data_IF_135927840020
#
_entry.id   IF_135927840020
#
_cell.length_a   1.000
_cell.length_b   1.000
_cell.length_c   1.000
_cell.angle_alpha   90.00
_cell.angle_beta   90.00
_cell.angle_gamma   90.00
#
_symmetry.space_group_name_H-M   'P 1'
#
loop_
_entity.id
_entity.type
_entity.pdbx_description
1 polymer ?
#
# COMPACT_ATOMS: atom_id res chain seq x y z
N UNK A 1 -34.88 -69.76 30.82
CA UNK A 1 -33.96 -69.36 29.90
C UNK A 1 -33.10 -68.48 30.37
N UNK A 2 -31.42 -69.15 30.84
CA UNK A 2 -30.85 -68.64 32.36
C UNK A 2 -29.99 -67.36 32.32
N UNK A 3 -30.08 -67.05 33.48
CA UNK A 3 -29.66 -66.56 35.16
C UNK A 3 -28.23 -65.88 34.47
N UNK A 4 -27.77 -64.90 35.18
CA UNK A 4 -26.73 -64.67 36.54
C UNK A 4 -26.06 -63.14 35.98
N UNK A 5 -25.93 -62.39 36.64
CA UNK A 5 -25.29 -61.88 37.53
C UNK A 5 -24.07 -61.32 37.47
N UNK A 6 -23.36 -60.80 38.57
CA UNK A 6 -22.63 -59.47 38.26
C UNK A 6 -20.70 -59.60 38.51
N UNK A 7 -20.07 -58.21 38.19
CA UNK A 7 -19.21 -57.73 39.35
C UNK A 7 -17.97 -58.41 38.85
N UNK A 8 -16.94 -57.01 38.42
CA UNK A 8 -15.41 -56.94 39.32
C UNK A 8 -14.47 -55.73 39.12
N UNK A 9 -14.26 -54.95 39.60
CA UNK A 9 -13.17 -54.24 38.92
C UNK A 9 -12.29 -54.71 39.08
N UNK A 10 -11.21 -54.11 38.05
CA UNK A 10 -9.15 -54.13 38.55
C UNK A 10 -9.16 -52.29 37.48
N UNK A 11 -8.31 -52.03 38.72
CA UNK A 11 -7.32 -50.55 38.47
C UNK A 11 -6.40 -50.85 37.60
N UNK A 12 -6.38 -49.89 36.71
CA UNK A 12 -5.35 -49.48 35.87
C UNK A 12 -4.76 -48.23 36.08
N UNK A 13 -3.51 -47.99 36.25
CA UNK A 13 -3.08 -46.55 37.10
C UNK A 13 -3.19 -45.56 36.15
N UNK A 14 -3.52 -44.31 37.06
CA UNK A 14 -2.95 -42.83 36.08
C UNK A 14 -1.98 -42.97 35.68
N UNK A 15 -1.68 -42.51 34.55
CA UNK A 15 -0.16 -42.13 33.95
C UNK A 15 -0.19 -40.16 34.14
N UNK A 16 0.28 -39.54 35.02
CA UNK A 16 0.58 -38.32 35.46
C UNK A 16 1.74 -37.87 34.01
N UNK A 17 1.52 -36.64 33.27
CA UNK A 17 2.75 -36.39 32.71
C UNK A 17 3.23 -35.18 33.45
N UNK A 18 4.00 -35.88 34.31
CA UNK A 18 5.12 -34.47 35.14
C UNK A 18 5.86 -33.14 34.22
N UNK A 19 4.70 -32.22 34.87
CA UNK A 19 5.56 -31.04 34.72
C UNK A 19 7.03 -30.98 34.43
N UNK A 20 7.84 -30.44 33.56
CA UNK A 20 9.09 -29.73 33.93
C UNK A 20 8.94 -28.37 32.99
N UNK A 21 9.24 -27.16 33.86
CA UNK A 21 9.39 -26.15 33.54
C UNK A 21 10.31 -25.85 33.13
N UNK A 22 11.00 -25.17 31.96
CA UNK A 22 11.87 -24.35 31.32
C UNK A 22 11.55 -23.23 30.51
N UNK A 23 11.78 -21.86 31.50
CA UNK A 23 11.55 -20.95 31.01
C UNK A 23 12.90 -20.54 29.82
N UNK A 24 12.60 -20.47 28.64
CA UNK A 24 13.03 -20.01 27.62
C UNK A 24 13.31 -18.60 26.94
N UNK A 25 13.65 -17.67 27.67
CA UNK A 25 13.75 -16.39 26.78
C UNK A 25 13.60 -16.82 25.42
N UNK A 26 13.23 -16.24 24.40
CA UNK A 26 13.69 -16.15 22.99
C UNK A 26 14.88 -14.62 23.00
N UNK A 27 15.57 -15.31 23.68
CA UNK A 27 17.02 -14.33 23.17
C UNK A 27 18.12 -14.83 22.18
N UNK A 28 18.39 -13.91 21.31
CA UNK A 28 19.41 -13.59 19.84
C UNK A 28 20.33 -14.11 19.62
N UNK A 29 20.30 -14.68 18.45
CA UNK A 29 21.64 -14.90 17.09
C UNK A 29 21.61 -16.13 16.43
N UNK A 30 21.10 -16.07 15.38
CA UNK A 30 21.41 -16.99 14.40
C UNK A 30 22.02 -16.58 13.31
N UNK A 31 22.75 -15.91 12.56
CA UNK A 31 22.99 -15.90 11.22
C UNK A 31 24.06 -14.47 10.84
N UNK A 32 24.65 -13.84 11.96
CA UNK A 32 26.12 -12.63 11.57
C UNK A 32 26.74 -13.25 10.70
N UNK A 33 26.36 -13.25 9.19
CA UNK A 33 27.22 -13.08 8.27
C UNK A 33 27.62 -11.81 7.84
N UNK A 34 28.66 -10.96 8.64
CA UNK A 34 29.34 -10.10 8.45
C UNK A 34 29.84 -10.37 7.24
N UNK A 35 29.09 -9.69 5.91
CA UNK A 35 29.68 -9.86 4.40
C UNK A 35 30.21 -8.34 4.73
N UNK A 36 31.93 -9.00 4.31
CA UNK A 36 32.86 -7.87 3.79
C UNK A 36 32.54 -6.24 3.28
N UNK A 37 31.76 -5.23 3.62
CA UNK A 37 31.49 -4.14 3.27
C UNK A 37 32.80 -3.46 2.42
N UNK A 38 33.18 -4.22 1.54
CA UNK A 38 34.20 -3.25 0.94
C UNK A 38 33.89 -3.42 -0.66
N UNK A 39 32.88 -2.75 -1.20
CA UNK A 39 32.67 -2.18 -2.15
C UNK A 39 32.44 -1.05 -2.51
N UNK A 40 33.49 -0.23 -2.55
CA UNK A 40 33.82 0.88 -2.33
C UNK A 40 33.05 1.44 -3.88
N UNK A 41 31.89 1.87 -3.79
CA UNK A 41 31.10 2.68 -4.98
C UNK A 41 31.52 3.82 -4.85
N UNK A 42 32.21 4.62 -5.79
CA UNK A 42 32.40 5.76 -5.65
C UNK A 42 30.89 6.54 -6.39
N UNK A 43 29.69 6.96 -5.41
CA UNK A 43 28.64 7.87 -5.94
C UNK A 43 29.52 9.15 -6.43
N UNK A 44 28.80 9.17 -7.59
CA UNK A 44 29.70 10.32 -8.27
C UNK A 44 29.05 11.83 -7.30
N UNK A 45 30.14 12.85 -6.89
CA UNK A 45 29.99 13.63 -5.76
C UNK A 45 28.88 14.55 -6.54
N UNK A 46 28.20 14.99 -5.11
CA UNK A 46 27.29 15.85 -4.96
C UNK A 46 27.59 17.27 -6.23
N UNK A 47 26.63 17.34 -7.11
CA UNK A 47 26.25 18.67 -7.75
C UNK A 47 26.95 18.10 -9.38
N UNK A 48 26.23 17.04 -10.07
CA UNK A 48 25.81 17.09 -11.79
C UNK A 48 24.41 17.53 -11.50
N UNK A 49 24.58 18.36 -12.86
CA UNK A 49 23.09 19.07 -12.92
C UNK A 49 22.33 17.51 -13.77
N UNK A 50 21.67 17.10 -12.60
CA UNK A 50 20.60 16.11 -13.50
C UNK A 50 19.54 16.85 -14.11
N UNK A 51 19.44 17.04 -15.58
CA UNK A 51 18.11 17.37 -15.84
C UNK A 51 17.19 16.79 -15.60
N UNK A 52 15.94 17.66 -15.53
CA UNK A 52 14.59 17.33 -15.14
C UNK A 52 14.29 16.08 -14.82
N UNK A 53 14.69 15.45 -13.94
CA UNK A 53 13.62 14.15 -13.97
C UNK A 53 12.11 14.38 -14.08
N UNK A 54 12.02 13.94 -15.32
CA UNK A 54 10.49 13.23 -15.75
C UNK A 54 10.28 12.36 -14.76
N UNK A 55 9.07 13.10 -13.07
CA UNK A 55 8.59 12.26 -12.48
C UNK A 55 7.44 11.38 -13.05
N UNK A 56 7.16 10.25 -12.40
CA UNK A 56 6.21 9.57 -13.14
C UNK A 56 5.69 8.05 -13.20
N UNK A 57 6.79 7.45 -12.40
CA UNK A 57 6.67 6.16 -12.30
C UNK A 57 7.48 5.37 -13.67
N UNK A 58 7.61 5.97 -14.69
CA UNK A 58 7.79 5.78 -16.11
C UNK A 58 8.62 4.52 -16.61
N UNK A 59 9.77 4.49 -15.27
CA UNK A 59 11.29 3.86 -15.44
C UNK A 59 10.97 2.99 -14.42
N UNK A 60 10.36 3.22 -13.29
CA UNK A 60 10.08 2.04 -12.49
C UNK A 60 8.83 1.37 -12.41
N UNK A 61 7.90 1.43 -13.55
CA UNK A 61 6.61 0.96 -13.55
C UNK A 61 7.20 -0.50 -13.54
N UNK A 62 7.76 -0.96 -14.54
CA UNK A 62 8.20 -2.51 -14.81
C UNK A 62 9.30 -3.15 -13.45
N UNK A 63 9.43 -2.97 -12.59
CA UNK A 63 10.00 -3.02 -11.04
C UNK A 63 9.04 -3.50 -10.31
N UNK A 64 7.64 -2.53 -10.08
CA UNK A 64 6.93 -2.12 -9.44
C UNK A 64 6.47 -3.19 -8.15
N UNK A 65 6.12 -4.06 -9.71
CA UNK A 65 5.23 -5.57 -8.92
C UNK A 65 6.33 -6.31 -8.31
N UNK A 66 7.35 -6.33 -8.43
CA UNK A 66 8.62 -7.33 -8.29
C UNK A 66 9.32 -6.96 -7.14
N UNK A 67 9.23 -5.50 -6.36
CA UNK A 67 9.61 -4.90 -5.88
C UNK A 67 8.51 -4.98 -4.50
N UNK A 68 7.51 -5.03 -4.76
CA UNK A 68 6.12 -4.46 -3.94
C UNK A 68 5.44 -5.46 -3.46
N UNK A 69 5.31 -6.61 -4.41
CA UNK A 69 4.32 -8.00 -4.37
C UNK A 69 2.98 -7.96 -4.87
N UNK A 70 2.27 -8.67 -4.71
CA UNK A 70 0.67 -9.05 -5.64
C UNK A 70 -0.05 -8.21 -4.60
N UNK A 71 -0.08 -7.70 -3.32
CA UNK A 71 -0.97 -6.93 -2.32
C UNK A 71 -2.36 -7.33 -2.32
N UNK A 72 -2.43 -8.90 -2.37
CA UNK A 72 -3.20 -9.83 -1.77
C UNK A 72 -3.71 -9.16 -0.54
N UNK A 73 -3.03 -9.06 0.64
CA UNK A 73 -3.42 -8.63 2.01
C UNK A 73 -4.02 -6.76 1.86
N UNK A 74 -3.48 -6.05 1.48
CA UNK A 74 -4.29 -5.51 1.03
C UNK A 74 -5.54 -5.37 0.71
N UNK A 75 -5.41 -5.81 -0.41
CA UNK A 75 -6.71 -5.99 -1.35
C UNK A 75 -7.90 -6.99 -0.51
N UNK A 76 -7.95 -7.62 0.32
CA UNK A 76 -8.08 -8.02 1.27
C UNK A 76 -8.81 -7.40 2.47
N UNK A 77 -8.09 -6.18 2.74
CA UNK A 77 -8.37 -5.31 3.71
C UNK A 77 -9.72 -4.33 3.37
N UNK A 78 -8.98 -3.97 1.86
CA UNK A 78 -10.37 -2.63 1.22
C UNK A 78 -11.42 -3.33 0.93
N UNK A 79 -11.07 -4.59 0.91
CA UNK A 79 -12.51 -5.39 0.49
C UNK A 79 -13.52 -5.84 1.76
N UNK A 80 -12.71 -5.79 2.69
CA UNK A 80 -13.46 -5.94 4.14
C UNK A 80 -13.99 -4.74 4.66
N UNK A 81 -13.57 -3.54 4.19
CA UNK A 81 -14.14 -2.19 4.29
C UNK A 81 -15.32 -2.11 3.38
N UNK A 82 -14.97 -2.60 2.16
CA UNK A 82 -16.50 -2.11 1.06
C UNK A 82 -17.37 -3.21 1.81
N UNK A 83 -17.00 -4.19 2.08
CA UNK A 83 -18.55 -5.14 2.77
C UNK A 83 -19.06 -4.65 3.26
N UNK A 84 -18.30 -4.29 4.46
CA UNK A 84 -18.83 -3.41 5.72
C UNK A 84 -19.44 -2.26 5.97
N UNK A 85 -19.34 -1.19 4.38
CA UNK A 85 -19.76 -0.44 4.33
C UNK A 85 -20.64 0.01 3.56
N UNK A 86 -20.48 -0.58 1.85
CA UNK A 86 -21.27 -0.81 0.88
C UNK A 86 -21.26 -2.33 0.24
N UNK A 87 -22.11 -3.17 1.26
CA UNK A 87 -22.01 -4.12 0.87
C UNK A 87 -22.93 -4.72 -0.34
N UNK A 88 -23.53 -3.85 -0.73
CA UNK A 88 -24.17 -4.19 -2.35
C UNK A 88 -23.56 -3.20 -3.43
N UNK A 89 -22.20 -3.28 -2.98
CA UNK A 89 -21.23 -2.23 -4.16
C UNK A 89 -21.38 -3.25 -5.70
N UNK A 90 -21.54 -3.04 -6.66
CA UNK A 90 -21.70 -3.97 -8.06
C UNK A 90 -20.16 -2.86 -8.54
N UNK A 91 -20.54 -1.33 -8.68
CA UNK A 91 -19.58 -0.93 -9.59
C UNK A 91 -18.21 0.16 -8.95
N UNK A 92 -16.60 -0.13 -8.96
CA UNK A 92 -15.43 0.56 -8.75
C UNK A 92 -14.53 0.82 -9.31
N UNK A 93 -14.21 2.09 -9.16
CA UNK A 93 -13.34 3.13 -9.71
C UNK A 93 -11.97 3.24 -8.81
N UNK A 94 -11.10 2.64 -9.38
CA UNK A 94 -9.51 3.03 -8.41
C UNK A 94 -9.00 4.23 -8.73
N UNK A 95 -8.93 5.21 -8.63
CA UNK A 95 -7.90 6.35 -8.80
C UNK A 95 -6.57 5.78 -8.64
N UNK A 96 -5.93 6.30 -8.87
CA UNK A 96 -4.09 6.04 -9.18
C UNK A 96 -4.16 4.67 -9.15
N UNK A 97 -4.71 3.70 -9.83
CA UNK A 97 -4.72 2.61 -9.98
C UNK A 97 -3.27 1.32 -10.67
N UNK A 98 -2.07 2.56 -10.80
CA UNK A 98 -1.09 1.94 -11.31
C UNK A 98 -0.84 0.52 -11.81
N UNK A 99 -0.03 -0.64 -11.34
CA UNK A 99 -0.28 -1.35 -11.88
C UNK A 99 -1.06 -2.46 -12.44
N UNK A 100 -2.39 -1.79 -11.18
CA UNK A 100 -3.66 -2.44 -11.62
C UNK A 100 -3.60 -3.84 -10.45
N UNK A 101 -2.71 -4.07 -9.76
CA UNK A 101 -2.48 -4.70 -8.40
C UNK A 101 -3.89 -4.88 -7.73
N UNK A 102 -4.70 -4.37 -7.21
CA UNK A 102 -5.69 -3.93 -6.51
C UNK A 102 -6.97 -4.52 -7.33
N UNK A 103 -6.78 -3.90 -8.23
CA UNK A 103 -7.92 -3.88 -9.49
C UNK A 103 -8.18 -5.79 -9.99
N UNK A 104 -6.89 -6.30 -9.90
CA UNK A 104 -6.63 -7.81 -10.10
C UNK A 104 -7.05 -8.33 -9.05
N UNK A 105 -7.62 -8.27 -7.66
CA UNK A 105 -8.31 -8.58 -6.92
C UNK A 105 -9.07 -8.36 -6.35
N UNK A 106 -10.12 -7.09 -7.25
CA UNK A 106 -11.44 -6.90 -7.02
C UNK A 106 -12.10 -7.37 -8.25
N UNK A 107 -11.90 -7.19 -9.22
CA UNK A 107 -12.34 -7.90 -10.50
C UNK A 107 -13.36 -9.18 -10.28
N UNK A 108 -12.48 -9.61 -9.67
CA UNK A 108 -13.83 -11.22 -9.44
C UNK A 108 -15.47 -10.98 -8.29
N UNK A 109 -15.06 -9.94 -7.84
CA UNK A 109 -16.59 -9.39 -6.72
C UNK A 109 -16.98 -8.16 -7.87
N UNK A 110 -16.49 -7.39 -8.24
CA UNK A 110 -16.90 -6.00 -8.54
C UNK A 110 -16.23 -5.71 -10.30
N UNK A 111 -18.00 -4.74 -11.07
CA UNK A 111 -17.33 -4.30 -12.06
C UNK A 111 -16.37 -3.27 -11.56
N UNK A 112 -14.75 -3.14 -12.36
CA UNK A 112 -13.76 -2.36 -11.70
C UNK A 112 -13.32 -1.36 -13.01
N UNK A 113 -13.11 -0.65 -12.90
CA UNK A 113 -12.61 0.90 -13.39
C UNK A 113 -11.57 1.35 -13.17
N UNK A 114 -10.02 1.77 -13.82
CA UNK A 114 -9.06 1.84 -13.37
C UNK A 114 -8.60 3.29 -14.02
N UNK A 115 -8.31 4.58 -13.04
CA UNK A 115 -7.27 5.73 -13.62
C UNK A 115 -6.26 5.73 -12.82
N UNK A 116 -5.14 5.85 -14.11
CA UNK A 116 -4.11 6.15 -13.71
C UNK A 116 -3.05 7.49 -14.01
N UNK A 117 -2.10 8.36 -13.87
CA UNK A 117 -1.80 9.42 -14.95
C UNK A 117 -0.27 8.49 -15.37
N UNK A 118 0.29 7.46 -15.27
CA UNK A 118 1.43 6.94 -16.04
C UNK A 118 0.56 5.85 -16.60
N UNK A 119 1.15 6.54 -17.77
CA UNK A 119 1.02 5.32 -19.08
C UNK A 119 1.88 3.94 -19.03
N UNK A 120 2.79 4.39 -18.29
CA UNK A 120 3.52 2.92 -18.47
C UNK A 120 3.01 1.97 -16.74
N UNK A 121 2.79 2.58 -15.94
CA UNK A 121 1.98 1.68 -15.34
C UNK A 121 0.50 0.91 -15.87
N UNK A 122 -0.33 1.94 -16.58
CA UNK A 122 -1.28 1.67 -16.94
C UNK A 122 -1.05 0.61 -18.50
N UNK A 123 0.25 0.50 -18.46
CA UNK A 123 0.98 -0.47 -19.65
C UNK A 123 0.60 -1.61 -19.16
N UNK A 124 1.25 -1.92 -18.12
CA UNK A 124 1.52 -3.24 -17.28
C UNK A 124 0.30 -3.70 -17.03
N UNK A 125 -0.91 -2.54 -15.99
CA UNK A 125 -2.24 -3.01 -15.83
C UNK A 125 -3.16 -3.58 -16.77
N UNK A 126 -2.84 -2.93 -18.09
CA UNK A 126 -3.63 -3.95 -19.03
C UNK A 126 -3.54 -5.48 -19.09
N UNK A 127 -2.23 -5.82 -18.69
CA UNK A 127 -1.65 -6.93 -19.27
C UNK A 127 -2.08 -7.79 -18.19
N UNK A 128 -2.23 -7.34 -17.33
CA UNK A 128 -2.59 -8.20 -15.49
C UNK A 128 -4.09 -8.17 -15.32
N UNK A 129 -4.95 -7.25 -15.96
CA UNK A 129 -5.99 -6.98 -15.81
C UNK A 129 -6.73 -7.20 -17.15
N UNK A 130 -6.49 -7.92 -17.65
CA UNK A 130 -7.37 -7.77 -18.87
C UNK A 130 -8.57 -7.54 -19.23
N UNK A 131 -9.21 -6.98 -20.22
CA UNK A 131 -10.85 -6.49 -20.55
C UNK A 131 -11.33 -5.58 -19.35
N UNK A 132 -10.34 -5.00 -18.09
CA UNK A 132 -11.04 -3.82 -17.17
C UNK A 132 -10.79 -2.89 -18.19
N UNK A 133 -11.34 -1.36 -17.91
CA UNK A 133 -11.86 -0.21 -18.52
C UNK A 133 -10.47 0.34 -17.71
N UNK A 134 -9.35 0.99 -18.35
CA UNK A 134 -8.50 1.68 -17.82
C UNK A 134 -8.50 3.15 -18.83
N UNK A 135 -8.45 4.19 -17.71
CA UNK A 135 -8.08 5.91 -18.45
C UNK A 135 -6.48 6.19 -17.75
N UNK A 136 -6.02 6.88 -18.84
CA UNK A 136 -4.57 7.41 -18.43
C UNK A 136 -4.98 9.04 -17.87
N UNK A 137 -5.52 9.66 -16.57
CA UNK A 137 -5.81 10.75 -16.84
C UNK A 137 -5.86 11.45 -15.19
N UNK A 138 -5.40 12.41 -14.93
CA UNK A 138 -5.35 13.10 -13.62
C UNK A 138 -6.60 12.93 -12.55
N UNK A 139 -6.42 12.16 -11.24
CA UNK A 139 -7.59 12.14 -10.50
C UNK A 139 -7.65 13.58 -10.19
N UNK A 140 -7.38 14.57 -9.87
CA UNK A 140 -7.99 15.89 -9.57
C UNK A 140 -9.10 16.48 -11.04
N UNK A 141 -8.85 16.09 -11.64
CA UNK A 141 -9.81 16.41 -13.09
C UNK A 141 -10.42 15.28 -13.54
N UNK A 142 -10.41 14.04 -13.47
CA UNK A 142 -11.06 12.89 -13.96
C UNK A 142 -12.43 13.57 -14.37
N UNK A 143 -12.94 13.07 -15.47
CA UNK A 143 -14.34 13.02 -15.71
C UNK A 143 -14.80 11.91 -16.82
N UNK A 144 -15.45 11.00 -16.32
CA UNK A 144 -15.53 10.12 -17.00
C UNK A 144 -16.97 9.37 -17.45
N UNK A 145 -17.47 10.34 -17.22
CA UNK A 145 -19.61 10.70 -17.53
C UNK A 145 -20.29 10.13 -16.46
N UNK A 146 -19.41 8.99 -15.51
CA UNK A 146 -20.22 7.28 -15.12
C UNK A 146 -20.02 8.07 -13.42
N UNK A 147 -20.80 6.73 -12.70
CA UNK A 147 -20.94 6.91 -11.59
C UNK A 147 -21.13 5.62 -11.03
N UNK A 148 -20.17 5.51 -9.67
CA UNK A 148 -19.35 4.22 -9.27
C UNK A 148 -19.98 4.03 -7.72
N UNK A 149 -20.23 2.90 -7.11
CA UNK A 149 -20.86 2.57 -5.88
C UNK A 149 -19.88 2.72 -4.78
N UNK A 150 -18.44 2.73 -5.49
CA UNK A 150 -17.27 3.12 -4.97
C UNK A 150 -16.32 3.62 -5.55
N UNK A 151 -15.88 4.40 -4.74
CA UNK A 151 -14.56 4.74 -5.89
C UNK A 151 -13.43 4.98 -4.51
N UNK A 152 -12.13 4.48 -5.04
CA UNK A 152 -11.02 3.99 -4.44
C UNK A 152 -9.66 4.91 -5.00
N UNK A 153 -9.08 5.60 -3.61
CA UNK A 153 -7.59 5.66 -3.88
C UNK A 153 -7.42 4.98 -2.71
N UNK A 154 -6.02 4.07 -3.06
CA UNK A 154 -6.05 3.10 -1.83
C UNK A 154 -3.86 3.10 -2.27
N UNK A 155 -3.48 2.99 -0.94
CA UNK A 155 -2.00 2.77 -0.93
C UNK A 155 -1.13 3.96 -1.23
N UNK A 156 -1.97 5.04 -0.52
CA UNK A 156 -1.36 5.94 -0.03
C UNK A 156 -1.27 7.07 -1.45
N UNK A 157 -2.02 6.53 -2.56
CA UNK A 157 -1.90 7.39 -3.75
C UNK A 157 -2.00 8.99 -3.90
N UNK A 158 -2.92 9.34 -2.58
CA UNK A 158 -3.16 10.79 -2.17
C UNK A 158 -2.15 11.63 -2.03
N UNK A 159 -0.99 10.85 -0.78
CA UNK A 159 0.07 11.62 -0.65
C UNK A 159 1.24 12.32 -1.90
N UNK A 160 1.10 12.05 -3.27
CA UNK A 160 1.56 11.92 -4.04
C UNK A 160 1.12 13.93 -4.57
N UNK A 161 -0.24 13.97 -3.88
CA UNK A 161 -0.71 15.57 -4.25
C UNK A 161 -0.11 16.51 -3.38
N UNK A 162 1.04 17.11 -3.76
CA UNK A 162 1.93 18.14 -2.67
C UNK A 162 1.09 19.09 -2.33
N UNK A 163 0.46 19.83 -2.51
CA UNK A 163 -0.85 20.51 -2.06
C UNK A 163 -2.25 20.48 -1.71
N UNK A 164 -2.02 20.88 -0.51
CA UNK A 164 -3.84 20.35 -0.07
C UNK A 164 -5.21 21.12 -0.96
N UNK A 165 -4.84 22.00 -1.48
CA UNK A 165 -5.97 22.21 -2.51
C UNK A 165 -5.90 20.90 -3.53
N UNK A 166 -5.15 20.22 -4.18
CA UNK A 166 -5.22 19.25 -5.17
C UNK A 166 -5.95 17.99 -4.32
N UNK A 167 -5.68 17.82 -2.91
CA UNK A 167 -7.05 16.68 -2.46
C UNK A 167 -8.07 17.27 -2.20
N UNK A 168 -8.76 18.77 -2.00
CA UNK A 168 -9.81 19.06 -1.88
C UNK A 168 -10.68 19.02 -3.39
N UNK A 169 -9.41 18.97 -4.60
CA UNK A 169 -9.81 18.48 -5.92
C UNK A 169 -10.12 17.25 -5.97
N UNK A 170 -9.56 16.26 -5.64
CA UNK A 170 -9.71 15.14 -5.66
C UNK A 170 -11.28 14.86 -4.86
N UNK A 171 -11.99 14.91 -3.59
CA UNK A 171 -12.65 15.21 -2.97
C UNK A 171 -14.07 15.24 -3.56
N UNK A 172 -14.09 16.41 -4.42
CA UNK A 172 -15.03 17.13 -5.25
C UNK A 172 -14.85 16.24 -6.86
N UNK A 173 -14.10 15.32 -7.41
CA UNK A 173 -14.02 15.22 -8.06
C UNK A 173 -14.67 13.39 -8.00
N UNK A 174 -14.03 12.81 -6.89
CA UNK A 174 -14.94 11.59 -5.99
C UNK A 174 -16.44 12.27 -6.04
N UNK A 175 -16.47 12.98 -4.94
CA UNK A 175 -18.01 13.05 -5.01
C UNK A 175 -18.92 13.22 -6.64
N UNK A 176 -17.81 13.84 -7.27
CA UNK A 176 -19.03 13.49 -8.22
C UNK A 176 -18.81 12.36 -9.54
N UNK A 177 -18.12 11.54 -9.17
CA UNK A 177 -18.35 9.88 -9.95
C UNK A 177 -19.22 8.78 -8.82
N UNK A 178 -19.52 9.54 -7.71
CA UNK A 178 -20.40 9.04 -6.96
C UNK A 178 -22.10 8.58 -7.11
N UNK A 179 -22.72 7.16 -6.95
CA UNK A 179 -23.91 7.14 -7.14
C UNK A 179 -24.37 7.61 -5.51
N UNK A 180 -25.88 7.89 -6.00
CA UNK A 180 -26.54 8.04 -4.15
C UNK A 180 -26.23 7.19 -3.37
N UNK A 181 -25.81 7.78 -2.12
CA UNK A 181 -25.44 6.55 -1.05
C UNK A 181 -24.11 5.72 -1.30
N UNK A 182 -22.86 6.19 -2.36
CA UNK A 182 -22.23 5.63 -2.46
C UNK A 182 -21.04 6.23 -1.49
N UNK A 183 -19.91 5.09 -1.31
CA UNK A 183 -18.67 5.66 -0.76
C UNK A 183 -17.50 6.02 -1.59
N UNK A 184 -16.74 6.74 -0.72
CA UNK A 184 -15.52 7.17 -0.89
C UNK A 184 -14.49 6.40 -0.29
N UNK A 185 -13.07 5.55 -0.64
CA UNK A 185 -11.91 5.02 0.60
C UNK A 185 -11.19 5.25 -0.08
N UNK A 186 -10.25 5.89 0.60
CA UNK A 186 -8.68 6.55 0.57
C UNK A 186 -8.04 5.82 1.83
N UNK A 187 -6.42 5.86 1.67
CA UNK A 187 -5.88 5.76 2.55
C UNK A 187 -4.64 6.75 2.43
N UNK A 188 -3.78 6.92 3.80
CA UNK A 188 -2.88 7.96 3.43
C UNK A 188 -1.14 7.40 4.47
N UNK A 189 -0.47 7.70 4.27
CA UNK A 189 0.96 7.73 4.92
C UNK A 189 0.26 9.06 6.06
N UNK A 190 0.33 9.16 7.13
CA UNK A 190 0.36 10.04 8.26
C UNK A 190 1.63 10.85 8.25
N UNK A 191 1.41 12.22 8.37
CA UNK A 191 2.39 13.24 8.97
C UNK A 191 3.02 12.33 10.15
N UNK A 192 2.68 11.81 10.70
CA UNK A 192 3.83 11.06 11.87
C UNK A 192 4.27 9.89 11.38
N UNK A 193 4.29 8.94 10.33
CA UNK A 193 5.05 7.97 9.40
C UNK A 193 6.00 9.27 8.87
N UNK A 194 5.12 9.86 8.11
CA UNK A 194 6.68 10.31 6.81
C UNK A 194 7.44 11.08 7.83
N UNK A 195 7.42 11.84 9.12
CA UNK A 195 8.64 12.23 9.70
C UNK A 195 9.46 11.39 10.42
N UNK A 196 8.71 10.14 10.96
CA UNK A 196 9.06 9.09 11.34
C UNK A 196 10.02 8.38 10.26
N UNK A 197 10.46 8.77 8.91
CA UNK A 197 10.83 7.83 7.87
C UNK A 197 11.63 8.59 7.60
N UNK A 198 12.06 9.91 8.05
CA UNK A 198 13.03 10.64 7.77
C UNK A 198 14.81 10.60 8.57
N UNK A 199 15.72 10.35 7.65
CA UNK A 199 16.66 10.27 8.35
C UNK A 199 17.09 9.21 8.99
N UNK A 200 16.39 7.65 8.14
CA UNK A 200 16.64 6.64 8.27
C UNK A 200 17.61 6.05 7.82
N UNK A 201 18.33 4.83 7.93
CA UNK A 201 18.95 3.88 6.62
C UNK A 201 18.14 3.39 5.47
N UNK A 202 19.01 3.80 4.59
CA UNK A 202 18.42 3.15 2.89
C UNK A 202 17.87 1.54 3.14
N UNK A 203 16.59 1.99 2.80
CA UNK A 203 15.95 0.29 2.27
C UNK A 203 17.13 0.08 1.36
N UNK A 204 17.64 -1.26 0.92
CA UNK A 204 18.28 -2.48 0.02
C UNK A 204 17.37 -3.75 0.07
N UNK A 205 16.91 -3.77 -0.96
CA UNK A 205 16.12 -5.10 -1.32
C UNK A 205 16.28 -6.04 -2.95
N UNK A 206 17.05 -7.00 -2.77
CA UNK A 206 17.27 -7.48 -3.86
C UNK A 206 16.10 -8.10 -4.25
N UNK A 207 15.60 -8.24 -5.43
CA UNK A 207 14.60 -8.88 -6.01
C UNK A 207 14.85 -9.33 -7.38
N UNK A 208 14.13 -10.63 -8.11
CA UNK A 208 14.25 -11.17 -9.41
C UNK A 208 15.41 -12.24 -9.52
N UNK A 209 16.60 -12.09 -10.58
CA UNK A 209 17.84 -13.00 -11.06
C UNK A 209 18.91 -12.07 -10.62
N UNK A 210 18.80 -11.18 -9.46
CA UNK A 210 20.51 -10.50 -8.91
C UNK A 210 19.97 -9.29 -9.13
N UNK A 211 18.65 -8.66 -9.58
CA UNK A 211 18.27 -6.78 -9.68
C UNK A 211 18.10 -6.80 -8.19
N UNK A 212 18.77 -5.28 -7.73
CA UNK A 212 19.07 -4.58 -6.59
C UNK A 212 17.95 -3.25 -6.55
N UNK A 213 17.30 -3.23 -5.43
CA UNK A 213 16.57 -1.80 -5.11
C UNK A 213 17.50 -1.45 -3.98
N UNK A 214 17.43 0.14 -4.22
CA UNK A 214 18.03 1.06 -3.04
C UNK A 214 17.02 1.82 -2.94
N UNK A 215 16.69 2.46 -2.13
CA UNK A 215 15.62 3.46 -1.48
C UNK A 215 16.19 4.51 -0.25
N UNK A 216 16.01 5.64 -0.72
CA UNK A 216 16.45 6.55 0.32
C UNK A 216 15.55 7.65 0.53
N UNK A 217 15.18 7.36 1.66
CA UNK A 217 13.95 8.59 2.33
C UNK A 217 14.67 10.30 2.50
N UNK A 218 14.51 11.35 1.62
CA UNK A 218 14.80 12.59 1.56
C UNK A 218 14.12 13.69 2.34
N UNK A 219 14.77 14.29 3.26
CA UNK A 219 13.58 15.41 4.44
C UNK A 219 13.16 16.08 2.99
N UNK A 220 11.79 16.69 3.11
CA UNK A 220 11.73 17.58 1.65
C UNK A 220 10.93 18.86 2.49
N UNK A 221 11.10 19.92 1.97
CA UNK A 221 10.88 21.44 2.40
C UNK A 221 8.86 21.31 2.89
N UNK A 222 8.63 21.84 4.00
CA UNK A 222 7.03 21.55 4.43
C UNK A 222 6.40 20.23 4.61
N UNK A 223 7.30 19.39 5.42
CA UNK A 223 7.22 18.14 6.20
C UNK A 223 6.57 17.05 5.19
N UNK A 224 7.23 17.27 3.50
CA UNK A 224 7.08 16.42 2.58
C UNK A 224 8.56 15.15 3.38
N UNK A 225 8.28 14.51 2.35
CA UNK A 225 9.51 13.55 2.01
C UNK A 225 9.88 12.99 0.62
N UNK A 226 11.01 12.83 -0.01
CA UNK A 226 11.22 12.41 -1.06
C UNK A 226 11.85 11.16 -1.35
N UNK A 227 11.21 10.62 -1.54
CA UNK A 227 11.69 8.54 -1.94
C UNK A 227 12.96 8.82 -3.17
N UNK A 228 13.89 8.42 -2.92
CA UNK A 228 14.89 8.20 -3.86
C UNK A 228 15.18 6.79 -3.99
N UNK A 229 14.41 6.42 -5.35
CA UNK A 229 14.58 5.01 -5.42
C UNK A 229 15.75 4.31 -7.00
N UNK A 230 16.73 3.96 -6.33
CA UNK A 230 17.61 3.60 -7.56
C UNK A 230 17.21 1.72 -7.90
N UNK A 231 17.12 1.77 -9.01
CA UNK A 231 16.62 0.20 -9.45
C UNK A 231 18.22 0.00 -10.51
N UNK A 232 19.13 -1.00 -9.79
CA UNK A 232 20.09 -1.49 -10.40
C UNK A 232 19.48 -3.13 -11.09
N UNK A 233 18.99 -2.81 -12.72
CA UNK A 233 19.06 -4.05 -12.93
C UNK A 233 20.24 -4.56 -13.85
N UNK A 234 20.50 -6.32 -13.70
CA UNK A 234 21.43 -6.84 -13.56
C UNK A 234 21.41 -7.13 -15.18
N UNK A 235 22.46 -7.29 -16.10
CA UNK A 235 22.52 -7.33 -17.67
C UNK A 235 23.80 -8.14 -17.30
N UNK A 236 24.36 -8.56 -16.92
CA UNK A 236 25.48 -9.69 -16.84
C UNK A 236 25.72 -9.86 -15.25
N UNK A 237 26.79 -11.09 -14.89
CA UNK A 237 27.43 -10.95 -13.97
C UNK A 237 28.58 -9.72 -13.30
N UNK A 238 28.82 -8.94 -14.02
CA UNK A 238 29.35 -7.66 -13.53
C UNK A 238 29.24 -6.31 -13.84
N UNK A 239 27.60 -6.25 -14.24
CA UNK A 239 27.43 -5.18 -15.53
C UNK A 239 25.95 -4.65 -14.60
N UNK A 240 25.48 -3.56 -14.24
CA UNK A 240 24.13 -3.25 -13.92
C UNK A 240 23.96 -2.15 -14.80
N UNK A 241 22.68 -2.13 -15.19
CA UNK A 241 21.80 -0.75 -15.59
C UNK A 241 21.06 -0.17 -14.47
N UNK A 242 21.32 1.32 -13.82
CA UNK A 242 21.06 1.92 -13.13
C UNK A 242 20.00 3.18 -13.87
N UNK A 243 18.63 2.58 -12.81
CA UNK A 243 17.35 3.39 -13.10
C UNK A 243 17.03 4.20 -12.09
N UNK A 244 16.83 5.54 -11.88
CA UNK A 244 16.23 6.72 -10.67
C UNK A 244 15.02 6.90 -11.46
N UNK A 245 14.09 6.88 -9.67
CA UNK A 245 13.22 7.51 -9.68
C UNK A 245 13.12 8.49 -8.27
N UNK A 246 12.44 10.27 -8.28
CA UNK A 246 12.28 10.17 -7.52
C UNK A 246 10.73 10.90 -7.07
N UNK A 247 9.90 10.28 -5.93
CA UNK A 247 8.94 10.23 -5.35
C UNK A 247 8.53 10.86 -4.54
N UNK A 248 7.73 12.29 -4.70
CA UNK A 248 7.51 12.87 -3.27
C UNK A 248 6.06 12.47 -2.79
N UNK A 249 6.24 12.81 -1.19
CA UNK A 249 5.20 12.52 -0.79
C UNK A 249 5.00 13.56 0.68
N UNK A 250 3.48 13.59 0.39
CA UNK A 250 3.40 15.06 1.98
C UNK A 250 1.97 14.38 2.20
N UNK A 251 2.03 14.67 4.14
CA UNK A 251 0.83 14.47 4.63
C UNK A 251 0.10 15.48 5.36
N UNK A 252 -0.92 15.39 5.17
CA UNK A 252 -1.69 16.72 6.49
C UNK A 252 -2.11 16.10 7.60
N UNK A 253 -2.36 16.91 8.62
CA UNK A 253 -3.02 16.97 10.12
C UNK A 253 -4.49 16.07 9.49
N UNK A 254 -5.24 15.26 10.21
CA UNK A 254 -6.17 14.34 9.83
C UNK A 254 -7.57 15.21 10.13
N UNK A 255 -7.36 16.09 11.15
CA UNK A 255 -8.50 16.77 11.35
C UNK A 255 -8.71 17.96 10.25
N UNK A 256 -7.36 18.49 9.37
CA UNK A 256 -7.21 19.11 8.22
C UNK A 256 -8.36 18.42 7.05
N UNK A 257 -7.67 17.40 6.82
CA UNK A 257 -8.31 16.28 6.05
C UNK A 257 -10.12 16.25 6.58
N UNK A 258 -10.45 15.90 8.01
CA UNK A 258 -11.65 15.65 7.98
C UNK A 258 -12.74 16.70 8.04
N UNK A 259 -12.03 18.13 7.78
CA UNK A 259 -12.50 19.40 8.02
C UNK A 259 -13.62 19.15 6.36
N UNK A 260 -12.20 18.93 5.07
CA UNK A 260 -11.82 19.06 4.09
C UNK A 260 -13.63 18.40 2.96
N UNK A 261 -13.31 16.98 4.07
CA UNK A 261 -14.19 15.71 3.52
C UNK A 261 -15.61 15.97 3.60
N UNK A 262 -15.90 16.76 4.89
CA UNK A 262 -17.28 17.41 5.62
C UNK A 262 -17.71 18.14 4.70
N UNK A 263 -17.40 19.09 3.61
CA UNK A 263 -17.73 19.56 3.02
C UNK A 263 -18.15 18.93 1.87
N UNK A 264 -18.33 17.68 1.55
CA UNK A 264 -18.50 16.59 0.84
C UNK A 264 -19.39 15.32 0.78
N UNK A 265 -19.29 15.23 1.81
CA UNK A 265 -19.76 13.81 2.63
C UNK A 265 -20.33 13.90 3.85
N UNK A 266 -21.63 12.92 4.02
CA UNK A 266 -22.26 12.89 5.50
C UNK A 266 -21.70 12.13 6.18
N UNK A 267 -20.95 11.16 6.02
CA UNK A 267 -20.30 10.26 7.33
C UNK A 267 -19.33 10.18 6.80
N UNK A 268 -17.97 9.81 7.52
CA UNK A 268 -16.57 9.93 7.72
C UNK A 268 -16.59 8.85 8.87
N UNK A 269 -15.51 7.61 8.37
CA UNK A 269 -15.10 6.53 9.39
C UNK A 269 -13.53 6.81 9.25
N UNK A 270 -12.80 6.90 10.18
CA UNK A 270 -11.47 6.53 10.00
C UNK A 270 -11.09 5.44 10.52
N UNK A 271 -9.91 4.48 10.29
CA UNK A 271 -9.48 3.50 10.50
C UNK A 271 -8.00 3.63 10.72
N UNK A 272 -6.99 2.98 11.81
CA UNK A 272 -5.80 2.65 12.00
C UNK A 272 -5.34 1.67 11.11
N UNK A 273 -4.10 1.27 11.07
CA UNK A 273 -3.69 0.21 9.83
C UNK A 273 -4.20 -1.16 10.75
N UNK A 274 -4.46 -1.11 12.19
CA UNK A 274 -4.63 -2.36 13.19
C UNK A 274 -6.20 -2.36 13.23
N UNK A 275 -6.83 -1.23 11.94
CA UNK A 275 -8.25 -1.68 11.65
C UNK A 275 -8.77 -1.23 13.56
N UNK A 276 -8.34 -0.50 14.24
CA UNK A 276 -8.61 0.23 15.48
C UNK A 276 -9.06 1.83 15.33
N UNK A 277 -9.32 2.46 16.07
CA UNK A 277 -9.58 4.06 16.40
C UNK A 277 -8.65 4.14 16.25
N UNK A 278 -8.09 5.68 15.47
CA UNK A 278 -6.70 6.46 14.77
C UNK A 278 -6.21 6.78 16.32
N UNK A 279 -4.88 6.87 16.49
CA UNK A 279 -4.05 7.48 17.53
C UNK A 279 -3.63 8.28 16.60
N UNK A 280 -2.62 9.38 17.76
CA UNK A 280 -1.20 10.39 17.26
C UNK A 280 -0.38 9.70 16.58
N UNK A 281 -0.17 8.56 17.04
CA UNK A 281 1.40 7.28 16.65
C UNK A 281 0.97 6.88 15.32
N UNK A 282 -0.36 7.00 14.90
CA UNK A 282 -0.87 5.56 13.61
C UNK A 282 -0.81 6.51 12.59
N UNK A 283 0.99 5.40 11.76
CA UNK A 283 1.81 5.65 10.66
C UNK A 283 0.35 5.45 9.50
N UNK A 284 -0.49 5.17 9.37
CA UNK A 284 -1.46 4.61 8.09
C UNK A 284 -3.09 4.96 8.55
N UNK A 285 -3.49 5.73 7.96
CA UNK A 285 -5.06 6.01 8.04
C UNK A 285 -5.78 5.24 6.92
N UNK A 286 -7.19 4.89 7.27
CA UNK A 286 -8.10 4.60 5.96
C UNK A 286 -9.50 5.73 6.66
N UNK A 287 -9.33 6.51 5.16
CA UNK A 287 -10.92 7.29 5.32
C UNK A 287 -12.08 6.33 4.37
N UNK A 288 -13.10 6.02 5.23
CA UNK A 288 -14.09 5.75 4.33
C UNK A 288 -15.14 6.79 4.61
N UNK A 289 -15.57 7.73 3.53
CA UNK A 289 -16.48 8.62 3.23
C UNK A 289 -18.02 8.32 2.99
N UNK A 290 -18.64 8.66 3.26
CA UNK A 290 -20.34 8.51 2.71
C UNK A 290 -20.98 9.55 2.02
N UNK A 291 -21.44 9.53 0.59
CA UNK A 291 -22.56 10.84 0.33
C UNK A 291 -23.44 10.99 0.93
#
# INVERSE_FOLDING_TARGET
MAVSRPASRSRGRACRPRRRASSGSFDGRSGNNAIDASLHFLLPGRHSKVGRVVTGYGVYARFYDATQGDRAEHATYVRSLLKKHQPRAKTVLELACGTGSILKQLQPHYEVTGVDLSKEMLAVAKKKVPGVPLFQSDMRTVDLGERFDVVLCVYDSINHLTRFRDWEAVFRRTRAHLNGGGIFLFDINTVHRLAASSGGAPFVQWFGDGDLMVIEIVDAPRGAVDWQINVFERLSDSTYRLHLEEIREVSFPAERIRGALRKHFTRIWTYDARRSRPSPRSERLHFVCRV
#
